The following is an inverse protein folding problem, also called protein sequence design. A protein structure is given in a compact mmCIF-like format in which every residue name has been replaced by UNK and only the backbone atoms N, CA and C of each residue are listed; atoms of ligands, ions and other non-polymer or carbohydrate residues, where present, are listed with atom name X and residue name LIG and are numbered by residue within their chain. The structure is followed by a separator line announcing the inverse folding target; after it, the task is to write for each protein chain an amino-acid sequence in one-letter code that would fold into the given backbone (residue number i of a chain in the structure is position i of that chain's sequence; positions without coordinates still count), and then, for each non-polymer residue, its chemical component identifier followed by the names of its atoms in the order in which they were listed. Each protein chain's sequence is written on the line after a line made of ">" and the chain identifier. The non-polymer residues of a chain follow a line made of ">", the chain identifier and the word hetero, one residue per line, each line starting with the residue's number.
data_IF_367780742828
#
_entry.id   IF_367780742828
#
_cell.length_a   1.000
_cell.length_b   1.000
_cell.length_c   1.000
_cell.angle_alpha   90.00
_cell.angle_beta   90.00
_cell.angle_gamma   90.00
#
_symmetry.space_group_name_H-M   'P 1'
#
loop_
_entity.id
_entity.type
_entity.pdbx_description
1 polymer ?
#
# COMPACT_ATOMS: atom_id res chain seq x y z
N UNK A 1 21.23 11.93 30.67
CA UNK A 1 20.01 10.88 30.89
C UNK A 1 19.58 11.59 32.15
N UNK A 2 18.25 12.01 31.72
CA UNK A 2 17.00 12.83 32.86
C UNK A 2 16.33 11.44 32.65
N UNK A 3 16.26 10.59 33.98
CA UNK A 3 15.09 10.01 34.57
C UNK A 3 13.76 10.79 34.85
N UNK A 4 13.08 10.62 33.24
CA UNK A 4 11.43 10.64 33.41
C UNK A 4 11.20 10.37 34.43
N UNK A 5 10.94 10.63 35.32
CA UNK A 5 10.13 10.31 36.80
C UNK A 5 8.79 10.76 36.44
N UNK A 6 8.12 9.92 36.72
CA UNK A 6 6.46 10.18 36.75
C UNK A 6 6.29 10.34 38.21
N UNK A 7 5.33 11.01 38.32
CA UNK A 7 4.54 11.89 39.62
C UNK A 7 3.73 10.26 40.46
N UNK A 8 3.70 10.23 41.26
CA UNK A 8 3.09 9.45 42.39
C UNK A 8 1.20 8.99 42.28
N UNK A 9 0.69 8.40 41.83
CA UNK A 9 -0.18 8.00 41.74
C UNK A 9 -1.07 7.47 42.90
N UNK A 10 -2.06 7.48 43.15
CA UNK A 10 -2.86 6.71 44.89
C UNK A 10 -2.86 5.43 44.37
N UNK A 11 -3.48 5.07 43.23
CA UNK A 11 -4.47 3.72 43.08
C UNK A 11 -3.50 3.08 42.22
N UNK A 12 -2.90 3.86 40.79
CA UNK A 12 -2.37 3.19 39.65
C UNK A 12 -0.80 3.14 40.14
N UNK A 13 -0.61 1.71 39.90
CA UNK A 13 1.41 1.51 40.00
C UNK A 13 2.05 2.28 39.49
N UNK A 14 2.92 3.34 39.32
CA UNK A 14 4.28 3.39 38.92
C UNK A 14 4.79 2.77 37.77
N UNK A 15 4.77 1.45 37.91
CA UNK A 15 5.35 0.76 36.81
C UNK A 15 4.49 0.83 35.42
N UNK A 16 3.17 1.20 35.58
CA UNK A 16 2.11 1.24 34.52
C UNK A 16 2.52 2.44 33.69
N UNK A 17 3.04 3.50 34.14
CA UNK A 17 3.29 4.87 33.18
C UNK A 17 4.73 4.71 32.89
N UNK A 18 5.83 4.06 33.64
CA UNK A 18 6.39 3.30 32.96
C UNK A 18 6.89 2.73 31.54
N UNK A 19 5.74 1.64 31.83
CA UNK A 19 5.29 0.60 30.69
C UNK A 19 4.67 1.51 29.68
N UNK A 20 3.66 2.44 29.71
CA UNK A 20 3.32 2.67 29.00
C UNK A 20 3.81 3.63 27.95
N UNK A 21 4.95 4.59 29.07
CA UNK A 21 5.63 5.68 27.86
C UNK A 21 7.11 4.69 27.43
N UNK A 22 7.29 3.14 27.74
CA UNK A 22 8.07 2.25 26.56
C UNK A 22 7.51 1.86 25.63
N UNK A 23 5.92 1.77 25.86
CA UNK A 23 5.51 1.47 24.33
C UNK A 23 5.10 2.55 23.58
N UNK A 24 5.10 3.83 23.82
CA UNK A 24 4.96 4.94 23.48
C UNK A 24 6.66 5.00 22.16
N UNK A 25 7.54 4.89 23.25
CA UNK A 25 8.95 4.59 22.54
C UNK A 25 9.08 3.84 21.62
N UNK A 26 8.50 2.97 21.79
CA UNK A 26 8.22 1.36 21.07
C UNK A 26 7.90 1.59 19.47
N UNK A 27 6.73 2.08 20.07
CA UNK A 27 5.66 2.41 18.36
C UNK A 27 6.25 4.02 17.77
N UNK A 28 6.65 4.67 18.20
CA UNK A 28 7.71 5.47 18.28
C UNK A 28 8.56 5.49 16.62
N UNK A 29 9.80 4.64 17.72
CA UNK A 29 11.20 3.78 16.88
C UNK A 29 10.46 3.37 15.58
N UNK A 30 9.69 2.04 16.05
CA UNK A 30 8.90 1.31 14.98
C UNK A 30 8.22 2.22 13.92
N UNK A 31 7.81 3.24 14.14
CA UNK A 31 7.00 4.02 13.00
C UNK A 31 8.22 5.16 12.69
N UNK A 32 9.37 5.51 12.63
CA UNK A 32 10.63 6.24 12.61
C UNK A 32 11.17 5.51 11.72
N UNK A 33 11.18 3.95 12.14
CA UNK A 33 12.30 3.15 10.76
C UNK A 33 11.28 2.70 9.95
N UNK A 34 9.40 2.66 9.84
CA UNK A 34 8.76 2.45 8.80
C UNK A 34 9.15 3.51 8.13
N UNK A 35 9.10 4.76 8.25
CA UNK A 35 8.67 5.72 7.47
C UNK A 35 10.28 6.59 6.92
N UNK A 36 11.13 5.94 7.36
CA UNK A 36 12.82 5.99 6.60
C UNK A 36 12.53 5.45 5.14
N UNK A 37 12.03 3.82 5.50
CA UNK A 37 12.30 3.19 4.24
C UNK A 37 10.95 3.32 3.44
N UNK A 38 9.44 3.77 3.90
CA UNK A 38 8.32 4.06 3.17
C UNK A 38 7.50 4.99 3.62
N UNK A 39 6.86 5.44 2.21
CA UNK A 39 6.00 7.20 2.32
C UNK A 39 4.84 6.86 2.56
N UNK A 40 3.66 5.42 2.40
CA UNK A 40 2.96 5.02 2.77
C UNK A 40 2.65 4.77 4.45
N UNK A 41 1.23 5.19 4.89
CA UNK A 41 0.77 4.90 6.38
C UNK A 41 0.84 3.35 6.51
N UNK A 42 1.46 2.72 7.70
CA UNK A 42 2.13 1.50 7.82
C UNK A 42 0.24 0.72 8.67
N UNK A 43 -0.12 -0.50 8.73
CA UNK A 43 -1.05 -0.83 9.12
C UNK A 43 -0.95 -1.08 10.90
N UNK A 44 -1.49 -0.81 11.77
CA UNK A 44 -1.99 -0.59 13.07
C UNK A 44 -1.25 -2.15 13.60
N UNK A 45 -1.50 -3.11 12.77
CA UNK A 45 -1.25 -4.23 13.25
C UNK A 45 0.25 -4.97 13.09
N UNK A 46 0.81 -3.92 11.64
CA UNK A 46 2.24 -4.45 12.00
C UNK A 46 3.00 -3.61 12.62
N UNK A 47 2.96 -1.97 13.04
CA UNK A 47 3.98 -1.89 14.04
C UNK A 47 3.86 -2.04 15.70
N UNK A 48 2.35 -2.52 16.05
CA UNK A 48 2.01 -3.01 16.85
C UNK A 48 2.84 -4.47 16.91
N UNK A 49 3.28 -5.21 16.48
CA UNK A 49 3.69 -6.60 16.14
C UNK A 49 5.06 -6.37 16.13
N UNK A 50 5.71 -5.06 15.26
CA UNK A 50 7.35 -5.18 15.27
C UNK A 50 7.43 -4.08 16.44
N UNK A 51 6.60 -3.38 17.34
CA UNK A 51 6.87 -3.01 18.53
C UNK A 51 6.85 -3.95 19.53
N UNK A 52 5.90 -4.93 20.00
CA UNK A 52 6.37 -5.99 20.64
C UNK A 52 7.37 -6.54 20.57
N UNK A 53 7.91 -7.42 19.30
CA UNK A 53 9.27 -7.98 19.32
C UNK A 53 10.52 -6.84 19.44
N UNK A 54 10.08 -5.83 19.13
CA UNK A 54 11.49 -4.85 20.33
C UNK A 54 11.60 -4.90 21.80
N UNK A 55 9.87 -5.15 22.45
CA UNK A 55 9.95 -4.86 23.86
C UNK A 55 10.34 -6.24 24.26
N UNK A 56 9.93 -7.24 23.62
CA UNK A 56 9.83 -8.78 24.16
C UNK A 56 8.36 -8.74 24.68
N UNK A 57 7.55 -8.28 24.78
CA UNK A 57 6.44 -8.12 25.36
C UNK A 57 5.17 -7.77 24.03
N UNK A 58 4.22 -8.31 24.91
CA UNK A 58 2.89 -7.64 23.58
C UNK A 58 1.96 -6.92 24.06
N UNK A 59 2.47 -5.93 22.96
CA UNK A 59 2.02 -4.79 23.13
C UNK A 59 0.47 -4.78 21.76
N UNK A 60 -0.68 -4.83 22.25
CA UNK A 60 -2.01 -4.57 22.20
C UNK A 60 -2.46 -3.48 22.04
N UNK A 61 -3.44 -3.24 21.01
CA UNK A 61 -4.28 -2.26 20.54
C UNK A 61 -5.02 -1.54 21.77
N UNK A 62 -5.28 -1.95 22.41
CA UNK A 62 -6.25 -1.62 23.85
C UNK A 62 -4.68 -0.44 24.12
N UNK A 63 -3.39 -1.10 24.47
CA UNK A 63 -2.21 -0.20 24.85
C UNK A 63 -1.98 1.17 24.36
N UNK A 64 -2.28 0.72 22.39
CA UNK A 64 -2.20 1.97 21.56
C UNK A 64 -3.20 3.47 21.97
N UNK A 65 -4.63 2.71 22.24
CA UNK A 65 -6.00 3.40 22.83
C UNK A 65 -5.73 4.14 24.30
N UNK A 66 -4.99 3.75 25.20
CA UNK A 66 -4.21 3.93 26.52
C UNK A 66 -3.66 5.38 26.29
N UNK A 67 -2.41 5.00 25.27
CA UNK A 67 -1.25 6.10 25.00
C UNK A 67 -2.16 7.82 24.12
N UNK A 68 -3.09 7.49 23.43
CA UNK A 68 -4.17 8.07 22.68
C UNK A 68 -4.73 9.20 23.65
N UNK A 69 -5.65 8.05 25.07
CA UNK A 69 -6.24 8.74 26.11
C UNK A 69 -5.07 9.91 26.71
N UNK A 70 -4.18 9.75 26.82
CA UNK A 70 -2.94 10.21 27.96
C UNK A 70 -2.52 11.50 26.91
N UNK A 71 -2.05 11.23 25.45
CA UNK A 71 -1.36 11.82 24.70
C UNK A 71 -2.51 12.19 22.96
N UNK A 72 -3.66 12.95 22.97
CA UNK A 72 -4.35 12.86 21.66
C UNK A 72 -4.00 13.10 20.82
N UNK A 73 -2.90 13.95 20.72
CA UNK A 73 -1.82 14.88 19.68
C UNK A 73 -0.76 13.73 19.10
N UNK A 74 -0.59 11.99 19.56
CA UNK A 74 0.35 11.33 19.16
C UNK A 74 0.37 10.96 18.12
N UNK A 75 -0.74 10.50 17.46
CA UNK A 75 -1.55 9.57 16.21
C UNK A 75 -2.69 9.92 15.73
N UNK A 76 -2.70 10.00 14.13
CA UNK A 76 -3.93 10.09 13.92
C UNK A 76 -3.83 8.29 13.17
N UNK A 77 -5.13 7.59 13.50
CA UNK A 77 -6.03 5.83 13.57
C UNK A 77 -6.81 6.41 11.98
N UNK A 78 -6.66 5.91 11.08
CA UNK A 78 -7.32 5.82 9.85
C UNK A 78 -7.96 4.94 9.45
N UNK A 79 -9.44 4.40 8.80
CA UNK A 79 -9.45 3.10 8.37
C UNK A 79 -8.75 2.88 7.45
N UNK A 80 -8.27 1.53 7.01
CA UNK A 80 -7.34 1.12 6.10
C UNK A 80 -7.96 0.43 4.90
N UNK A 81 -8.28 1.33 3.76
CA UNK A 81 -9.12 1.30 2.31
C UNK A 81 -8.12 0.42 1.65
N UNK A 82 -6.85 -0.04 1.78
CA UNK A 82 -5.81 -0.99 1.20
C UNK A 82 -6.30 -1.99 0.72
N UNK A 83 -6.68 -2.48 -0.76
CA UNK A 83 -7.47 -3.72 -1.29
C UNK A 83 -6.61 -5.22 -0.53
N UNK A 84 -5.04 -5.17 -0.51
CA UNK A 84 -4.42 -5.78 -0.25
C UNK A 84 -4.21 -6.17 1.46
N UNK A 85 -4.70 -5.33 2.18
CA UNK A 85 -4.03 -5.48 3.61
C UNK A 85 -5.08 -5.69 4.22
N UNK A 86 -5.68 -6.28 5.16
CA UNK A 86 -6.58 -7.43 5.76
C UNK A 86 -6.58 -6.20 7.03
N UNK A 87 -5.88 -5.40 7.72
CA UNK A 87 -5.91 -4.61 8.54
C UNK A 87 -7.22 -3.60 8.75
N UNK A 88 -7.56 -3.84 9.72
CA UNK A 88 -9.35 -3.08 9.78
C UNK A 88 -8.44 -1.44 9.73
N UNK A 89 -7.34 -0.57 10.85
CA UNK A 89 -6.95 0.74 10.80
C UNK A 89 -4.85 0.52 10.70
N UNK A 90 -5.47 2.05 9.90
CA UNK A 90 -3.56 2.52 9.63
C UNK A 90 -3.81 3.48 10.43
N UNK A 91 -2.11 4.04 10.80
CA UNK A 91 -1.65 4.82 11.62
C UNK A 91 -0.63 5.88 10.70
N UNK A 92 -1.34 7.10 11.24
CA UNK A 92 -0.81 7.85 10.38
C UNK A 92 -0.68 9.25 11.64
N UNK A 93 1.04 9.72 10.84
CA UNK A 93 1.13 11.48 11.83
C UNK A 93 0.52 12.23 11.51
N UNK A 94 0.56 13.44 12.85
CA UNK A 94 -0.75 14.48 12.73
C UNK A 94 0.20 15.52 11.80
N UNK A 95 1.43 15.15 12.08
CA UNK A 95 2.62 16.36 10.98
C UNK A 95 3.55 15.83 10.44
N UNK A 96 4.29 16.81 9.45
CA UNK A 96 5.57 16.33 7.95
C UNK A 96 6.39 14.80 9.06
N UNK A 97 6.97 14.00 7.82
CA UNK A 97 7.42 12.84 8.89
C UNK A 97 8.79 13.36 8.57
N UNK A 98 9.73 14.15 8.20
CA UNK A 98 10.59 15.28 8.14
C UNK A 98 10.94 15.98 9.52
N UNK A 99 9.82 16.26 9.99
CA UNK A 99 9.39 17.23 11.52
C UNK A 99 9.25 15.80 12.84
N UNK A 100 8.97 14.59 12.41
CA UNK A 100 8.47 13.27 12.95
C UNK A 100 10.24 13.23 13.24
N UNK A 101 11.03 12.57 12.36
CA UNK A 101 12.36 12.13 12.70
C UNK A 101 12.92 12.55 14.02
N UNK A 102 13.18 14.20 13.79
CA UNK A 102 13.68 15.51 14.19
C UNK A 102 13.60 15.48 15.68
N UNK A 103 11.89 14.89 16.01
CA UNK A 103 11.22 15.54 17.34
C UNK A 103 11.02 14.21 18.27
N UNK A 104 11.46 12.98 17.68
CA UNK A 104 11.34 11.75 18.35
C UNK A 104 11.88 11.89 20.13
N UNK A 105 12.48 12.55 20.22
CA UNK A 105 13.48 12.91 21.66
C UNK A 105 12.03 13.62 22.34
N UNK A 106 11.83 14.84 22.00
CA UNK A 106 10.91 15.72 22.43
C UNK A 106 9.42 15.20 22.25
N UNK A 107 8.95 14.62 21.27
CA UNK A 107 8.14 13.55 22.23
C UNK A 107 7.85 12.80 23.28
N UNK A 108 8.54 12.25 23.66
CA UNK A 108 9.14 11.39 24.55
C UNK A 108 8.57 12.12 25.92
N UNK A 109 9.41 13.14 25.97
CA UNK A 109 9.61 14.28 26.93
C UNK A 109 7.91 14.93 27.19
N UNK A 110 7.16 15.57 25.81
CA UNK A 110 6.11 15.71 25.84
C UNK A 110 4.79 14.99 26.75
N UNK A 111 5.12 13.39 26.22
CA UNK A 111 4.37 11.74 26.92
C UNK A 111 4.44 11.86 28.17
N UNK A 112 5.71 12.26 28.68
CA UNK A 112 5.78 12.05 29.95
C UNK A 112 5.08 13.70 30.77
N UNK A 113 5.28 14.60 30.05
CA UNK A 113 4.08 15.98 30.91
C UNK A 113 2.84 15.94 30.31
N UNK A 114 2.08 15.12 29.47
CA UNK A 114 0.86 14.89 29.48
C UNK A 114 0.69 13.43 30.38
N UNK A 115 1.34 12.71 30.59
CA UNK A 115 1.42 11.89 31.64
C UNK A 115 0.81 12.38 33.13
N UNK A 116 1.94 13.06 33.43
CA UNK A 116 1.72 13.84 35.15
C UNK A 116 0.82 15.01 34.85
N UNK A 117 0.65 15.53 33.72
CA UNK A 117 -0.56 16.21 34.19
C UNK A 117 -1.59 15.45 34.31
N UNK A 118 -1.85 14.44 33.41
CA UNK A 118 -3.36 13.59 33.61
C UNK A 118 -3.19 12.99 34.64
N UNK A 119 -2.34 12.65 35.92
CA UNK A 119 -2.26 12.41 36.99
C UNK A 119 -1.98 13.24 37.76
N UNK A 120 -1.80 14.27 37.69
CA UNK A 120 -2.22 15.56 39.34
C UNK A 120 -3.44 15.93 38.48
N UNK A 121 -4.56 15.62 37.64
CA UNK A 121 -5.84 16.32 36.82
C UNK A 121 -7.00 15.38 38.01
N UNK A 122 -6.62 13.98 37.71
CA UNK A 122 -7.16 12.47 38.22
C UNK A 122 -6.86 11.99 39.13
N UNK A 123 -6.30 12.29 40.40
CA UNK A 123 -5.79 11.67 41.38
C UNK A 123 -6.46 10.12 42.09
N UNK A 124 -7.96 10.39 41.60
CA UNK A 124 -8.72 9.38 42.14
C UNK A 124 -9.09 8.47 41.01
N UNK A 125 -8.43 8.45 39.95
CA UNK A 125 -8.87 7.13 38.81
C UNK A 125 -8.05 5.93 39.28
N UNK A 126 -8.75 4.77 38.88
CA UNK A 126 -8.69 3.55 39.15
C UNK A 126 -7.26 2.78 37.98
N UNK A 127 -8.19 3.16 36.91
CA UNK A 127 -7.41 2.88 35.64
C UNK A 127 -7.25 3.74 34.62
N UNK A 128 -6.35 3.71 33.45
CA UNK A 128 -5.86 4.00 32.93
C UNK A 128 -7.09 4.37 31.80
N UNK A 129 -7.05 6.03 31.06
CA UNK A 129 -8.07 6.38 30.28
C UNK A 129 -7.93 5.44 29.09
N UNK A 130 -9.53 5.22 28.72
CA UNK A 130 -9.28 4.61 26.89
C UNK A 130 -9.99 5.61 26.28
N UNK A 131 -9.64 5.72 24.74
CA UNK A 131 -10.02 6.41 24.29
C UNK A 131 -10.90 5.63 23.66
N UNK A 132 -12.38 6.40 23.67
CA UNK A 132 -13.44 5.52 23.30
C UNK A 132 -14.12 6.19 22.10
N UNK A 133 -13.37 6.90 20.97
CA UNK A 133 -14.27 7.40 20.13
C UNK A 133 -13.71 6.51 18.93
N UNK A 134 -12.68 5.57 19.55
CA UNK A 134 -12.40 4.43 18.30
C UNK A 134 -13.61 2.86 18.41
N UNK A 135 -13.38 3.16 19.76
CA UNK A 135 -14.28 1.73 20.27
C UNK A 135 -15.74 1.74 19.92
N UNK A 136 -16.43 2.70 18.98
CA UNK A 136 -17.52 2.60 18.51
C UNK A 136 -17.37 2.51 16.71
N UNK A 137 -16.51 2.65 16.41
CA UNK A 137 -15.95 2.16 15.12
C UNK A 137 -15.85 1.25 14.68
N UNK A 138 -14.83 0.30 15.73
CA UNK A 138 -14.61 -1.13 15.75
C UNK A 138 -16.26 -2.04 15.68
N UNK A 139 -17.03 -1.34 16.91
CA UNK A 139 -18.44 -2.09 16.99
C UNK A 139 -19.11 -2.22 15.54
N UNK A 140 -19.42 -1.10 14.94
CA UNK A 140 -19.72 -0.76 13.71
C UNK A 140 -19.45 -1.57 12.69
N UNK A 141 -18.30 -1.82 12.49
CA UNK A 141 -17.18 -3.23 11.26
C UNK A 141 -17.61 -4.24 11.66
N UNK A 142 -17.90 -4.69 13.09
CA UNK A 142 -18.25 -6.01 13.75
C UNK A 142 -19.50 -6.47 13.30
N UNK A 143 -20.85 -5.39 13.73
CA UNK A 143 -22.17 -5.80 13.31
C UNK A 143 -22.49 -5.83 11.44
N UNK A 144 -21.51 -5.17 10.73
CA UNK A 144 -21.83 -4.88 9.38
C UNK A 144 -21.30 -6.23 9.15
N UNK A 145 -20.26 -7.38 9.44
CA UNK A 145 -19.95 -8.24 8.81
C UNK A 145 -21.07 -9.54 9.89
N UNK A 146 -21.74 -9.59 10.65
CA UNK A 146 -22.39 -10.44 11.07
C UNK A 146 -23.58 -10.34 10.57
N UNK A 147 -24.33 -9.36 9.78
CA UNK A 147 -25.82 -9.28 9.30
C UNK A 147 -26.08 -10.23 8.21
N UNK A 148 -25.62 -11.78 8.61
CA UNK A 148 -26.40 -12.66 7.74
C UNK A 148 -26.39 -13.53 8.80
N UNK A 149 -27.83 -14.07 9.41
CA UNK A 149 -28.24 -15.62 9.89
C UNK A 149 -27.95 -15.68 11.21
N UNK A 150 -28.53 -15.74 11.95
CA UNK A 150 -29.06 -16.38 13.03
C UNK A 150 -28.58 -16.64 13.87
N UNK A 151 -29.15 -16.05 15.18
CA UNK A 151 -29.63 -16.98 16.69
C UNK A 151 -28.48 -17.44 17.29
N UNK A 152 -28.08 -17.17 18.50
CA UNK A 152 -27.61 -18.16 19.77
C UNK A 152 -27.83 -19.62 20.21
N UNK A 153 -27.34 -20.39 19.81
CA UNK A 153 -27.44 -21.62 20.74
C UNK A 153 -25.92 -22.48 20.68
N UNK A 154 -25.89 -22.90 22.14
CA UNK A 154 -24.57 -23.62 22.23
C UNK A 154 -24.86 -25.38 22.33
N UNK A 155 -23.31 -26.14 21.96
CA UNK A 155 -23.88 -27.15 22.03
C UNK A 155 -22.77 -27.88 20.73
N UNK A 156 -21.39 -28.60 21.40
CA UNK A 156 -20.89 -29.29 20.39
C UNK A 156 -20.14 -29.38 19.18
N UNK A 157 -19.32 -30.20 18.76
CA UNK A 157 -18.45 -30.10 17.68
C UNK A 157 -19.08 -31.24 16.80
N UNK A 158 -18.91 -31.19 15.67
CA UNK A 158 -18.82 -31.97 14.13
C UNK A 158 -19.08 -31.63 13.02
N UNK A 159 -18.14 -32.08 12.16
CA UNK A 159 -18.15 -32.15 10.90
C UNK A 159 -17.12 -31.26 9.92
N UNK A 160 -16.76 -31.62 9.17
CA UNK A 160 -15.79 -30.69 8.37
C UNK A 160 -16.72 -31.05 6.84
N UNK A 161 -17.30 -29.96 6.83
CA UNK A 161 -18.57 -29.89 5.28
C UNK A 161 -17.33 -29.49 4.30
N UNK A 162 -17.68 -30.28 3.19
CA UNK A 162 -16.41 -30.14 2.08
C UNK A 162 -17.42 -28.88 1.58
N UNK A 163 -16.54 -28.10 0.92
CA UNK A 163 -16.97 -26.83 -0.32
C UNK A 163 -17.66 -27.15 -0.83
N UNK A 164 -19.03 -26.79 -0.84
CA UNK A 164 -20.05 -27.02 -2.19
C UNK A 164 -19.32 -25.92 -3.25
N UNK A 165 -19.24 -26.23 -4.84
CA UNK A 165 -19.09 -25.47 -5.94
C UNK A 165 -20.29 -24.71 -6.27
N UNK A 166 -20.26 -23.31 -5.71
CA UNK A 166 -20.72 -22.27 -6.62
C UNK A 166 -20.13 -21.90 -7.62
N UNK A 167 -21.26 -22.33 -8.41
CA UNK A 167 -20.98 -22.15 -10.25
C UNK A 167 -21.35 -20.61 -11.21
N UNK A 168 -20.56 -19.73 -9.88
CA UNK A 168 -20.88 -18.39 -10.53
C UNK A 168 -19.80 -17.19 -10.49
N UNK A 169 -18.60 -17.80 -10.41
CA UNK A 169 -17.56 -17.11 -10.55
C UNK A 169 -16.23 -17.28 -12.00
N UNK A 170 -16.63 -17.80 -12.99
CA UNK A 170 -16.04 -18.10 -14.10
C UNK A 170 -15.62 -16.63 -14.70
N UNK A 171 -15.31 -16.05 -14.46
CA UNK A 171 -14.22 -15.63 -15.27
C UNK A 171 -12.70 -15.00 -14.74
N UNK A 172 -11.99 -15.43 -14.90
CA UNK A 172 -10.51 -15.85 -14.82
C UNK A 172 -9.94 -16.92 -14.05
N UNK A 173 -10.93 -18.00 -13.22
CA UNK A 173 -10.43 -18.58 -12.79
C UNK A 173 -9.58 -19.81 -13.71
N UNK A 174 -8.00 -19.61 -13.78
CA UNK A 174 -6.96 -20.23 -14.15
C UNK A 174 -6.73 -22.02 -13.86
N UNK A 175 -7.61 -22.41 -12.98
CA UNK A 175 -7.99 -23.75 -12.42
C UNK A 175 -7.34 -24.84 -13.65
N UNK A 176 -6.52 -25.80 -13.32
CA UNK A 176 -6.24 -26.86 -13.89
C UNK A 176 -7.50 -28.44 -13.35
N UNK A 177 -8.55 -28.11 -14.36
CA UNK A 177 -9.68 -29.19 -13.50
C UNK A 177 -8.36 -30.41 -13.75
N UNK A 178 -9.25 -30.89 -12.98
CA UNK A 178 -8.88 -32.43 -12.97
C UNK A 178 -9.34 -33.62 -14.17
N UNK A 179 -10.04 -32.79 -14.99
CA UNK A 179 -10.74 -33.46 -15.76
C UNK A 179 -9.54 -33.38 -17.04
N UNK A 180 -8.28 -32.53 -16.81
CA UNK A 180 -7.10 -32.64 -17.89
C UNK A 180 -6.02 -33.98 -17.64
N UNK A 181 -6.16 -34.20 -16.55
CA UNK A 181 -5.30 -35.71 -16.07
C UNK A 181 -5.72 -36.71 -16.12
N UNK A 182 -7.25 -37.14 -17.12
CA UNK A 182 -8.34 -38.25 -17.06
C UNK A 182 -7.56 -38.79 -18.77
N UNK A 183 -6.85 -39.12 -18.66
CA UNK A 183 -6.37 -40.34 -19.88
C UNK A 183 -7.75 -40.98 -20.19
N UNK A 184 -8.61 -40.11 -21.75
CA UNK A 184 -9.69 -40.68 -22.41
C UNK A 184 -8.80 -40.99 -23.66
N UNK A 185 -8.83 -43.01 -23.38
CA UNK A 185 -8.22 -43.29 -24.57
C UNK A 185 -9.14 -42.72 -26.08
N UNK A 186 -8.43 -42.92 -26.59
CA UNK A 186 -8.89 -42.30 -28.01
C UNK A 186 -8.57 -43.38 -28.95
N UNK A 187 -9.63 -44.16 -29.61
CA UNK A 187 -9.73 -45.09 -30.75
C UNK A 187 -9.81 -44.00 -32.13
N UNK A 188 -8.33 -44.46 -32.60
CA UNK A 188 -8.08 -44.36 -33.71
C UNK A 188 -9.13 -43.71 -35.11
N UNK A 189 -10.32 -45.01 -34.73
CA UNK A 189 -11.23 -44.95 -35.43
C UNK A 189 -12.50 -44.59 -35.50
N UNK A 190 -12.39 -43.61 -34.33
CA UNK A 190 -13.46 -42.87 -34.12
C UNK A 190 -12.89 -40.95 -33.81
N UNK A 191 -11.31 -41.18 -34.10
CA UNK A 191 -10.96 -39.85 -34.42
C UNK A 191 -11.27 -39.72 -36.03
N UNK A 192 -11.05 -40.55 -36.78
CA UNK A 192 -10.44 -40.34 -38.48
C UNK A 192 -12.53 -39.72 -38.70
N UNK A 193 -13.23 -40.69 -38.08
CA UNK A 193 -14.38 -40.14 -38.19
C UNK A 193 -15.23 -38.45 -37.62
N UNK A 194 -14.19 -38.35 -36.66
CA UNK A 194 -14.67 -36.32 -35.79
C UNK A 194 -13.80 -35.57 -36.30
N UNK A 195 -12.72 -35.57 -37.11
CA UNK A 195 -11.71 -34.71 -37.30
C UNK A 195 -11.29 -35.16 -39.07
N UNK A 196 -11.48 -36.31 -39.96
CA UNK A 196 -11.55 -36.35 -41.09
C UNK A 196 -9.92 -36.32 -41.72
N UNK A 197 -9.18 -35.85 -40.86
CA UNK A 197 -7.85 -35.43 -40.87
C UNK A 197 -6.68 -36.61 -40.30
N UNK A 198 -5.62 -37.03 -41.52
CA UNK A 198 -5.00 -37.70 -40.83
C UNK A 198 -3.54 -37.10 -40.44
N UNK A 199 -2.92 -37.71 -38.96
CA UNK A 199 -2.00 -37.11 -37.93
C UNK A 199 -0.70 -36.09 -38.65
N UNK A 200 -0.30 -36.68 -40.49
CA UNK A 200 0.63 -36.10 -40.79
C UNK A 200 -0.12 -34.83 -41.13
N UNK A 201 -1.71 -34.87 -41.82
CA UNK A 201 -2.04 -33.25 -42.26
C UNK A 201 -2.07 -32.38 -41.15
N UNK A 202 -2.52 -33.14 -39.62
CA UNK A 202 -2.92 -32.00 -38.75
C UNK A 202 -1.49 -31.45 -38.05
N UNK A 203 -0.11 -32.59 -38.59
CA UNK A 203 0.75 -32.12 -38.12
C UNK A 203 1.63 -30.49 -39.06
N UNK A 204 1.42 -31.02 -40.93
CA UNK A 204 1.14 -30.03 -41.75
C UNK A 204 0.64 -28.94 -41.35
N UNK A 205 -0.93 -28.93 -41.18
CA UNK A 205 -1.41 -27.24 -40.57
C UNK A 205 -1.23 -27.30 -39.57
N UNK A 206 -0.80 -27.28 -38.47
CA UNK A 206 -0.03 -27.11 -37.53
C UNK A 206 0.97 -26.28 -37.63
N UNK A 207 2.28 -26.74 -38.40
CA UNK A 207 3.04 -26.21 -39.10
C UNK A 207 3.01 -24.90 -40.12
N UNK A 208 1.64 -25.03 -41.23
CA UNK A 208 1.45 -23.75 -41.43
C UNK A 208 0.86 -22.50 -40.77
N UNK A 209 -0.08 -23.01 -39.89
CA UNK A 209 -0.69 -22.32 -39.11
C UNK A 209 0.37 -21.68 -37.64
N UNK A 210 1.31 -22.41 -37.76
CA UNK A 210 2.24 -21.75 -36.79
C UNK A 210 3.23 -20.71 -37.67
N UNK A 211 3.62 -21.06 -38.95
CA UNK A 211 4.05 -19.79 -39.73
C UNK A 211 3.06 -18.62 -40.16
N UNK A 212 2.07 -18.88 -40.61
CA UNK A 212 1.09 -18.09 -40.16
C UNK A 212 1.07 -17.08 -39.05
N UNK A 213 0.76 -17.72 -37.78
CA UNK A 213 1.24 -17.30 -36.37
C UNK A 213 2.49 -16.21 -36.33
N UNK A 214 3.64 -16.80 -36.82
CA UNK A 214 5.19 -16.28 -36.24
C UNK A 214 4.80 -15.30 -36.93
N UNK A 215 4.36 -15.11 -38.08
CA UNK A 215 4.65 -14.26 -38.79
C UNK A 215 3.52 -12.44 -38.50
N UNK A 216 2.94 -13.26 -37.82
CA UNK A 216 1.62 -12.12 -36.54
C UNK A 216 2.17 -12.05 -35.47
N UNK A 217 3.56 -12.70 -35.02
CA UNK A 217 4.20 -12.91 -33.81
C UNK A 217 3.43 -11.74 -32.58
N UNK A 218 2.27 -12.21 -32.16
CA UNK A 218 1.25 -11.75 -30.99
C UNK A 218 2.07 -11.59 -29.74
N UNK A 219 3.52 -11.79 -29.75
CA UNK A 219 4.53 -11.65 -28.11
C UNK A 219 4.36 -10.24 -28.23
N UNK A 220 5.32 -9.05 -29.02
CA UNK A 220 5.44 -7.92 -28.95
C UNK A 220 4.28 -7.16 -28.56
N UNK A 221 3.39 -7.42 -29.28
CA UNK A 221 1.19 -6.99 -29.11
C UNK A 221 0.91 -7.51 -27.61
N UNK A 222 1.41 -8.55 -27.69
CA UNK A 222 0.85 -9.01 -25.91
C UNK A 222 1.93 -8.10 -24.66
N UNK A 223 2.92 -8.34 -25.66
CA UNK A 223 3.98 -7.32 -24.39
C UNK A 223 4.12 -5.59 -24.32
N UNK A 224 3.66 -5.24 -25.88
CA UNK A 224 2.79 -4.38 -25.20
C UNK A 224 1.23 -3.86 -24.60
N UNK A 225 0.56 -4.52 -25.12
CA UNK A 225 -0.81 -4.59 -24.07
C UNK A 225 -0.54 -4.19 -23.01
N UNK A 226 0.21 -5.79 -22.54
CA UNK A 226 0.73 -5.56 -21.28
C UNK A 226 1.26 -4.11 -20.15
N UNK A 227 2.45 -3.70 -21.24
CA UNK A 227 2.84 -2.59 -20.30
C UNK A 227 1.59 -1.47 -20.42
N UNK A 228 0.58 -1.36 -21.38
CA UNK A 228 -0.32 -0.36 -21.65
C UNK A 228 -1.34 -0.58 -20.24
N UNK A 229 -1.35 -2.11 -20.32
CA UNK A 229 -2.19 -2.29 -18.37
C UNK A 229 -1.33 -1.53 -17.05
N UNK A 230 -0.26 -1.35 -17.81
CA UNK A 230 1.11 -1.21 -16.12
C UNK A 230 0.73 0.70 -16.30
N UNK A 231 0.33 0.49 -17.44
CA UNK A 231 0.69 2.57 -17.52
C UNK A 231 0.49 3.66 -16.47
N UNK A 232 -0.96 3.01 -16.74
CA UNK A 232 -1.89 3.90 -15.43
C UNK A 232 -1.39 3.86 -13.88
N UNK A 233 -1.46 2.90 -13.43
CA UNK A 233 -0.55 2.67 -11.74
C UNK A 233 1.01 3.56 -12.22
N UNK A 234 1.38 3.56 -12.87
CA UNK A 234 3.40 3.98 -12.60
C UNK A 234 3.12 5.49 -13.32
N UNK A 235 2.07 5.93 -13.90
CA UNK A 235 1.73 7.31 -14.21
C UNK A 235 1.17 7.81 -12.59
N UNK A 236 0.50 7.50 -12.24
CA UNK A 236 -0.09 7.51 -11.03
C UNK A 236 0.89 7.74 -9.88
N UNK A 237 1.82 7.25 -9.65
CA UNK A 237 2.56 7.26 -9.05
C UNK A 237 4.10 8.24 -9.05
N UNK A 238 4.30 8.51 -10.66
CA UNK A 238 4.85 9.55 -11.02
C UNK A 238 4.11 10.66 -10.76
N UNK A 239 2.87 10.91 -10.82
CA UNK A 239 2.41 12.22 -10.86
C UNK A 239 2.68 12.24 -9.28
N UNK A 240 2.27 11.20 -8.02
CA UNK A 240 2.39 11.26 -6.41
C UNK A 240 3.76 12.06 -6.08
N UNK A 241 4.89 11.39 -6.58
CA UNK A 241 5.99 11.64 -6.42
C UNK A 241 6.40 13.19 -7.36
N UNK A 242 6.16 13.63 -8.59
CA UNK A 242 6.33 14.91 -8.98
C UNK A 242 5.90 16.28 -8.27
N UNK A 243 4.04 15.66 -7.70
CA UNK A 243 3.48 16.66 -6.39
C UNK A 243 4.21 16.89 -5.14
N UNK A 244 4.50 15.45 -4.27
CA UNK A 244 5.00 15.57 -3.21
C UNK A 244 6.55 16.60 -3.38
N UNK A 245 7.14 16.09 -4.74
CA UNK A 245 8.56 16.77 -4.49
C UNK A 245 8.54 18.24 -4.74
N UNK A 246 7.62 19.13 -5.74
CA UNK A 246 6.92 20.16 -6.13
C UNK A 246 6.51 21.14 -4.21
N UNK A 247 6.30 20.74 -3.88
CA UNK A 247 5.67 21.60 -2.51
C UNK A 247 6.39 22.37 -1.97
N UNK A 248 7.70 21.58 -1.77
CA UNK A 248 9.47 21.85 -0.99
C UNK A 248 9.85 23.19 -1.70
N UNK A 249 9.91 23.66 -2.78
CA UNK A 249 10.75 24.11 -3.68
C UNK A 249 9.81 25.49 -4.04
N UNK A 250 9.05 25.96 -3.08
CA UNK A 250 8.61 27.25 -2.97
C UNK A 250 9.53 28.03 -2.88
N UNK A 251 10.50 28.63 -3.91
CA UNK A 251 11.55 29.88 -4.13
C UNK A 251 10.45 30.54 -3.19
N UNK A 252 10.86 31.18 -2.10
CA UNK A 252 10.28 32.56 -1.45
C UNK A 252 10.90 33.65 -2.05
N UNK A 253 10.52 34.10 -3.64
CA UNK A 253 10.66 35.37 -3.78
C UNK A 253 9.80 36.18 -3.04
N UNK A 254 10.17 36.73 -2.51
CA UNK A 254 10.12 38.03 -1.24
C UNK A 254 9.70 38.97 -2.57
N UNK A 255 8.45 39.67 -2.17
CA UNK A 255 7.77 40.86 -2.94
C UNK A 255 7.63 41.25 -4.04
N UNK A 256 6.37 41.44 -4.44
CA UNK A 256 5.82 42.87 -4.66
C UNK A 256 4.23 42.77 -5.54
N UNK A 257 3.69 43.58 -4.99
CA UNK A 257 1.82 43.03 -5.20
C UNK A 257 1.81 43.65 -6.78
N UNK A 258 0.28 42.72 -6.88
CA UNK A 258 -0.66 42.69 -7.93
C UNK A 258 -0.39 41.95 -9.01
N UNK A 259 -1.64 41.34 -9.05
CA UNK A 259 -1.95 40.51 -10.51
C UNK A 259 -1.75 38.75 -10.34
N UNK A 260 -2.98 37.93 -10.74
CA UNK A 260 -2.72 36.29 -11.15
C UNK A 260 -1.66 36.28 -11.71
N UNK A 261 -0.60 35.78 -11.21
CA UNK A 261 0.49 35.27 -12.16
C UNK A 261 0.43 33.65 -11.90
N UNK A 262 0.28 33.16 -12.83
CA UNK A 262 0.19 31.41 -13.01
C UNK A 262 0.98 30.78 -11.97
N UNK A 263 0.80 29.56 -11.85
CA UNK A 263 1.29 28.73 -10.86
C UNK A 263 2.38 27.93 -12.05
N UNK A 264 3.49 28.54 -11.40
CA UNK A 264 4.80 28.01 -12.09
C UNK A 264 5.15 26.55 -11.34
N UNK A 265 4.13 25.99 -12.16
CA UNK A 265 4.75 24.00 -11.63
C UNK A 265 6.34 23.93 -12.08
N UNK A 266 6.94 23.81 -11.09
CA UNK A 266 8.36 23.41 -10.83
C UNK A 266 8.80 22.47 -11.42
N UNK A 267 9.45 22.05 -12.51
CA UNK A 267 10.61 21.12 -12.76
C UNK A 267 10.76 19.60 -11.74
N UNK A 268 10.89 18.75 -11.99
CA UNK A 268 11.22 17.91 -11.68
C UNK A 268 12.19 16.96 -11.69
N UNK A 269 13.05 16.22 -11.55
CA UNK A 269 13.73 15.43 -11.92
C UNK A 269 14.14 14.65 -11.27
N UNK A 270 14.18 13.11 -11.65
CA UNK A 270 14.32 11.90 -10.61
C UNK A 270 15.32 11.08 -11.08
N UNK A 271 16.20 10.55 -10.43
CA UNK A 271 17.25 9.31 -11.30
C UNK A 271 15.88 7.92 -11.74
N UNK A 272 16.53 7.63 -12.57
CA UNK A 272 15.56 6.45 -12.96
C UNK A 272 16.02 5.24 -11.49
N UNK A 273 16.93 4.57 -11.59
CA UNK A 273 16.98 3.69 -10.30
C UNK A 273 16.56 4.03 -9.10
N UNK A 274 16.00 5.34 -8.44
CA UNK A 274 15.03 6.27 -7.32
C UNK A 274 13.77 5.51 -7.72
N UNK A 275 13.22 6.00 -9.04
CA UNK A 275 12.36 5.51 -9.63
C UNK A 275 11.98 4.32 -9.82
N UNK A 276 12.54 3.60 -10.21
CA UNK A 276 12.38 1.95 -10.15
C UNK A 276 12.03 1.69 -8.52
N UNK A 277 13.03 1.98 -7.75
CA UNK A 277 12.57 1.78 -6.48
C UNK A 277 11.05 1.89 -6.04
N UNK A 278 10.76 3.29 -6.20
CA UNK A 278 9.63 3.73 -6.02
C UNK A 278 8.46 2.53 -6.64
N UNK A 279 8.76 2.67 -7.28
CA UNK A 279 7.34 1.73 -8.31
C UNK A 279 7.64 0.76 -7.74
N UNK A 280 8.68 -0.42 -7.49
CA UNK A 280 8.63 -1.41 -6.84
C UNK A 280 7.97 -1.79 -5.58
N UNK A 281 8.25 -0.67 -4.86
CA UNK A 281 7.53 -0.69 -3.50
C UNK A 281 6.29 0.02 -3.67
N UNK A 282 5.54 0.79 -4.61
CA UNK A 282 4.13 1.27 -4.90
C UNK A 282 3.22 0.18 -5.62
N UNK A 283 3.78 -0.45 -6.12
CA UNK A 283 2.81 -1.51 -6.89
C UNK A 283 3.02 -2.94 -6.21
N UNK A 284 1.62 -3.39 -5.98
CA UNK A 284 1.19 -4.52 -5.29
C UNK A 284 1.89 -6.06 -6.15
N UNK A 285 2.04 -5.88 -7.66
CA UNK A 285 2.90 -6.91 -8.16
C UNK A 285 3.89 -6.62 -8.37
N UNK A 286 4.83 -7.74 -8.84
CA UNK A 286 6.18 -8.01 -9.08
C UNK A 286 6.59 -7.09 -10.07
N UNK A 287 7.62 -6.31 -10.88
CA UNK A 287 7.75 -5.35 -11.92
C UNK A 287 9.24 -5.48 -11.81
N UNK A 288 10.05 -5.72 -13.15
CA UNK A 288 11.27 -6.11 -13.68
C UNK A 288 11.42 -4.36 -13.49
N UNK A 289 13.05 -3.95 -13.80
CA UNK A 289 14.07 -2.93 -14.10
C UNK A 289 13.34 -2.51 -15.53
N UNK A 290 13.84 -3.65 -15.85
CA UNK A 290 13.30 -3.19 -17.88
C UNK A 290 11.86 -2.91 -18.19
N UNK A 291 11.25 -3.27 -16.94
CA UNK A 291 9.27 -3.19 -17.87
C UNK A 291 9.14 -1.62 -17.09
N UNK A 292 9.90 -1.41 -15.94
CA UNK A 292 9.44 0.16 -15.63
C UNK A 292 10.39 1.15 -16.56
N UNK A 293 11.54 0.87 -17.24
CA UNK A 293 12.31 1.14 -18.26
C UNK A 293 11.38 2.20 -19.50
N UNK A 294 10.84 0.72 -19.87
CA UNK A 294 10.18 0.75 -21.27
C UNK A 294 8.77 0.81 -21.25
N UNK A 295 8.44 1.16 -19.79
CA UNK A 295 6.78 2.14 -19.51
C UNK A 295 7.45 4.06 -19.50
N UNK A 296 8.36 4.05 -18.77
CA UNK A 296 8.84 5.33 -19.09
C UNK A 296 9.16 6.18 -20.35
N UNK A 297 10.06 5.27 -21.08
CA UNK A 297 10.19 5.28 -22.54
C UNK A 297 8.71 5.74 -23.16
N UNK A 298 7.27 4.94 -22.75
CA UNK A 298 5.78 4.66 -23.71
C UNK A 298 5.25 6.22 -23.06
N UNK A 299 5.75 6.40 -21.78
CA UNK A 299 5.31 7.41 -21.28
C UNK A 299 5.29 9.16 -22.04
N UNK A 300 6.72 8.71 -22.33
CA UNK A 300 7.46 9.97 -22.74
C UNK A 300 7.04 9.82 -24.41
N UNK A 301 6.98 8.87 -25.00
CA UNK A 301 5.67 8.89 -26.01
C UNK A 301 4.37 9.20 -26.32
N UNK A 302 3.93 9.01 -25.44
CA UNK A 302 2.23 9.02 -25.06
C UNK A 302 2.09 10.66 -24.64
N UNK A 303 2.75 11.29 -23.57
CA UNK A 303 2.55 12.60 -23.27
C UNK A 303 3.79 13.76 -23.85
N UNK A 304 4.75 12.97 -24.63
CA UNK A 304 5.56 13.94 -25.26
C UNK A 304 6.62 14.57 -24.40
N UNK A 305 7.76 15.08 -24.89
CA UNK A 305 8.85 15.77 -24.39
C UNK A 305 8.74 16.48 -23.40
N UNK A 306 7.70 17.35 -23.69
CA UNK A 306 7.34 18.48 -22.94
C UNK A 306 6.75 17.98 -21.55
N UNK A 307 6.48 17.08 -21.43
CA UNK A 307 5.72 16.47 -20.17
C UNK A 307 6.73 15.81 -19.21
N UNK A 308 7.36 14.47 -20.17
CA UNK A 308 7.92 13.64 -19.72
C UNK A 308 9.33 13.82 -20.47
N UNK A 309 10.36 13.79 -19.93
CA UNK A 309 11.68 13.65 -20.92
C UNK A 309 12.84 12.94 -20.17
N UNK A 310 13.22 11.95 -20.46
CA UNK A 310 14.34 10.73 -20.40
C UNK A 310 15.80 11.12 -21.17
N UNK A 311 16.43 12.09 -19.95
CA UNK A 311 17.74 12.44 -20.18
C UNK A 311 19.37 11.40 -19.80
N UNK A 312 19.64 10.72 -20.46
CA UNK A 312 20.75 9.76 -20.23
C UNK A 312 22.46 10.79 -20.26
N UNK A 313 22.76 10.68 -19.52
CA UNK A 313 24.43 11.67 -19.17
C UNK A 313 24.97 10.49 -18.54
N UNK A 314 26.36 10.06 -18.66
CA UNK A 314 27.48 9.67 -18.18
C UNK A 314 27.02 8.39 -17.56
N UNK A 315 26.44 7.45 -17.95
CA UNK A 315 25.87 6.32 -17.37
C UNK A 315 24.34 6.53 -16.50
N UNK A 316 23.59 7.59 -15.97
CA UNK A 316 22.99 8.22 -15.04
C UNK A 316 21.69 8.17 -16.24
N UNK A 317 20.65 7.86 -16.17
CA UNK A 317 19.67 7.85 -16.69
C UNK A 317 18.43 8.83 -15.31
N UNK A 318 18.00 10.12 -15.91
CA UNK A 318 17.19 10.83 -15.27
C UNK A 318 15.43 11.23 -16.04
N UNK A 319 14.74 11.09 -15.25
CA UNK A 319 13.53 11.13 -15.90
C UNK A 319 13.27 12.33 -15.01
N UNK A 320 12.94 13.83 -16.17
CA UNK A 320 12.66 14.94 -15.92
C UNK A 320 11.38 14.94 -16.11
N UNK A 321 10.25 15.49 -15.02
CA UNK A 321 9.08 15.81 -15.33
C UNK A 321 8.44 17.52 -14.97
N UNK A 322 7.88 17.69 -16.07
CA UNK A 322 7.27 18.93 -16.42
C UNK A 322 5.58 19.08 -16.34
N UNK A 323 5.03 19.79 -15.53
CA UNK A 323 3.65 20.18 -16.07
C UNK A 323 2.56 19.14 -16.01
N UNK A 324 2.42 18.09 -14.98
CA UNK A 324 1.59 16.67 -15.42
C UNK A 324 0.31 17.40 -15.04
N UNK A 325 -0.60 17.33 -15.62
CA UNK A 325 -2.08 17.41 -15.69
C UNK A 325 -2.65 15.97 -15.72
N UNK A 326 -3.11 15.44 -14.14
CA UNK A 326 -3.65 13.83 -14.07
C UNK A 326 -4.68 14.00 -15.10
N UNK A 327 -5.40 14.97 -15.27
CA UNK A 327 -7.12 14.99 -15.38
C UNK A 327 -6.99 14.34 -17.51
N UNK A 328 -5.76 15.15 -17.82
CA UNK A 328 -5.88 15.77 -19.18
C UNK A 328 -5.08 14.50 -19.78
N UNK A 329 -3.70 14.05 -19.12
CA UNK A 329 -2.85 12.84 -19.37
C UNK A 329 -3.19 11.59 -19.11
N UNK A 330 -4.54 10.91 -18.14
CA UNK A 330 -4.84 9.91 -17.96
C UNK A 330 -5.72 9.94 -19.33
N UNK A 331 -6.39 10.84 -20.17
CA UNK A 331 -7.49 10.69 -21.25
C UNK A 331 -6.36 10.40 -22.36
N UNK A 332 -5.38 11.01 -22.65
CA UNK A 332 -4.55 10.89 -23.65
C UNK A 332 -3.40 9.04 -23.45
N UNK A 333 -4.04 8.35 -22.61
CA UNK A 333 -3.12 7.54 -22.03
C UNK A 333 -4.19 6.15 -22.36
N UNK A 334 -5.59 6.67 -21.82
CA UNK A 334 -6.62 5.86 -21.99
C UNK A 334 -7.59 6.07 -23.64
N UNK A 335 -6.80 6.68 -24.34
CA UNK A 335 -6.93 6.85 -26.03
C UNK A 335 -5.73 6.25 -26.22
N UNK A 336 -4.71 5.82 -25.70
CA UNK A 336 -3.34 4.98 -26.50
C UNK A 336 -3.85 3.62 -26.31
N UNK A 337 -4.44 3.12 -25.26
CA UNK A 337 -4.65 1.15 -25.13
C UNK A 337 -6.14 1.48 -26.31
#
# INVERSE_FOLDING_TARGET
>A
MTTNEFGRHKFIRPETFKLSASYFKAIDNCLNLHYTSHTSPPSVDQILNSSSNLLSRKVTFQSLLNILALYPASYIISENHKVNDKSSFSITLPFEINHFNRSITRRNQEYVESVNSWIANNPEAQVLPICNDFLNCSKALIENNNSSDSSSKSGSPSKISKPSKSSLVDKHNLKNTTEKFKFKPKDEAIELSKSGLTLLERIKLKEKKNKELAKVDNSDIRYSNYLDGKLHPVYDILYQTYWSGSRGRRTKTKDVDDQETEKKVGVASLPLVKFVDIIRDSLSYPISEGEVEDIVVRLEETLGASKVHIITRGGITVVKVNNLDRCCDLQKIDKTT
#
